data_IF_641411589736
#
_entry.id   IF_641411589736
#
_cell.length_a   1.000
_cell.length_b   1.000
_cell.length_c   1.000
_cell.angle_alpha   90.00
_cell.angle_beta   90.00
_cell.angle_gamma   90.00
#
_symmetry.space_group_name_H-M   'P 1'
#
loop_
_entity.id
_entity.type
_entity.pdbx_description
1 polymer ?
#
# COMPACT_ATOMS: atom_id res chain seq x y z
N UNK A 1 -6.04 12.08 25.33
CA UNK A 1 -6.99 11.32 23.97
C UNK A 1 -5.38 10.19 23.53
N UNK A 2 -5.76 8.97 23.36
CA UNK A 2 -4.99 8.33 23.08
C UNK A 2 -4.55 7.93 21.77
N UNK A 3 -2.80 8.04 21.85
CA UNK A 3 -2.55 8.14 20.29
C UNK A 3 -2.52 6.53 19.44
N UNK A 4 -2.93 6.28 18.51
CA UNK A 4 -3.42 5.15 17.60
C UNK A 4 -2.65 4.83 16.45
N UNK A 5 -1.85 3.79 16.20
CA UNK A 5 -1.40 3.72 14.68
C UNK A 5 -2.15 2.67 14.31
N UNK A 6 -3.11 3.12 13.41
CA UNK A 6 -3.71 2.14 12.57
C UNK A 6 -3.58 1.63 11.72
N UNK A 7 -3.92 0.14 11.20
CA UNK A 7 -3.36 -0.01 9.99
C UNK A 7 -3.91 -1.31 9.34
N UNK A 8 -3.76 -1.92 8.06
CA UNK A 8 -4.74 -3.01 7.50
C UNK A 8 -4.23 -4.12 8.29
N UNK A 9 -4.71 -4.77 8.76
CA UNK A 9 -4.52 -6.31 9.50
C UNK A 9 -4.13 -7.14 8.93
N UNK A 10 -4.23 -8.39 8.76
CA UNK A 10 -3.78 -8.79 10.46
C UNK A 10 -3.05 -8.41 10.69
N UNK A 11 -2.27 -8.41 11.94
CA UNK A 11 -0.81 -8.69 12.46
C UNK A 11 -0.13 -9.64 11.69
N UNK A 12 1.35 -9.73 11.41
CA UNK A 12 2.17 -10.28 10.51
C UNK A 12 1.81 -10.11 8.59
N UNK A 13 1.19 -9.28 8.82
CA UNK A 13 0.48 -9.00 7.11
C UNK A 13 1.86 -8.17 6.78
N UNK A 14 1.92 -7.94 5.29
CA UNK A 14 2.65 -6.90 4.65
C UNK A 14 2.80 -5.43 5.21
N UNK A 15 1.44 -4.96 5.50
CA UNK A 15 1.30 -4.00 5.83
C UNK A 15 1.74 -4.01 7.52
N UNK A 16 1.35 -4.70 8.02
CA UNK A 16 2.18 -4.61 9.40
C UNK A 16 3.43 -4.84 9.42
N UNK A 17 4.48 -5.32 8.53
CA UNK A 17 5.83 -5.74 8.52
C UNK A 17 6.01 -3.60 7.96
N UNK A 18 5.01 -3.27 7.27
CA UNK A 18 5.40 -1.58 6.47
C UNK A 18 5.57 -0.73 7.87
N UNK A 19 4.64 -0.84 8.49
CA UNK A 19 4.36 -0.67 10.07
C UNK A 19 5.31 -0.66 11.16
N UNK A 20 5.91 -1.64 11.26
CA UNK A 20 7.64 -1.56 11.92
C UNK A 20 8.55 -0.34 11.28
N UNK A 21 8.68 -0.59 9.86
CA UNK A 21 9.54 0.34 9.49
C UNK A 21 9.49 1.36 9.50
N UNK A 22 8.11 1.98 9.43
CA UNK A 22 7.79 3.25 9.85
C UNK A 22 8.01 4.15 11.30
N UNK A 23 7.37 2.65 12.13
CA UNK A 23 7.78 3.12 13.74
C UNK A 23 9.58 3.47 13.83
N UNK A 24 10.46 2.51 13.19
CA UNK A 24 11.74 2.84 13.25
C UNK A 24 12.25 3.84 12.51
N UNK A 25 12.00 4.24 11.44
CA UNK A 25 12.06 5.42 10.49
C UNK A 25 12.11 6.77 10.67
N UNK A 26 10.13 7.00 11.53
CA UNK A 26 10.10 7.95 11.80
C UNK A 26 9.90 8.29 13.55
N UNK A 27 10.70 6.99 14.23
CA UNK A 27 10.91 6.99 15.41
C UNK A 27 9.47 7.19 16.64
N UNK A 28 8.77 6.58 15.93
CA UNK A 28 6.78 6.32 16.23
C UNK A 28 7.38 6.07 17.67
N UNK A 29 6.87 7.08 18.61
CA UNK A 29 6.74 6.43 20.01
C UNK A 29 5.30 6.38 21.03
N UNK A 30 4.77 5.53 21.34
CA UNK A 30 3.75 6.06 22.52
C UNK A 30 2.10 5.96 21.46
N UNK A 31 2.59 5.58 20.74
CA UNK A 31 1.21 4.74 20.12
C UNK A 31 0.37 3.06 20.42
N UNK A 32 -0.52 3.40 20.67
CA UNK A 32 -1.20 1.99 20.50
C UNK A 32 -1.71 1.35 19.05
N UNK A 33 -0.91 0.16 18.91
CA UNK A 33 -1.25 -0.78 17.92
C UNK A 33 -2.41 -1.06 17.17
N UNK A 34 -3.38 -0.67 16.32
CA UNK A 34 -4.48 -1.61 15.86
C UNK A 34 -4.69 -1.93 14.59
N UNK A 35 -4.77 -3.03 14.18
CA UNK A 35 -5.16 -3.83 13.05
C UNK A 35 -6.70 -3.68 12.73
N UNK A 36 -7.33 -2.96 11.93
CA UNK A 36 -8.12 -2.70 11.16
C UNK A 36 -8.80 -4.09 9.72
N UNK A 37 -9.79 -4.17 10.01
CA UNK A 37 -10.20 -5.26 8.42
C UNK A 37 -10.73 -5.20 7.79
N UNK A 38 -10.70 -3.54 7.31
CA UNK A 38 -10.79 -2.80 5.91
C UNK A 38 -10.09 -1.58 5.86
N UNK A 39 -9.37 -0.83 4.75
CA UNK A 39 -9.22 0.05 4.52
C UNK A 39 -10.03 1.50 4.71
N UNK A 40 -11.21 1.46 4.22
CA UNK A 40 -12.33 2.09 4.66
C UNK A 40 -12.16 2.14 6.19
N UNK A 41 -12.05 1.15 6.95
CA UNK A 41 -12.30 1.27 8.71
C UNK A 41 -10.99 2.08 9.26
N UNK A 42 -9.94 2.23 8.57
CA UNK A 42 -8.73 2.55 9.07
C UNK A 42 -8.88 4.25 8.69
N UNK A 43 -9.63 4.41 7.58
CA UNK A 43 -9.93 5.95 7.26
C UNK A 43 -10.65 6.56 8.61
N UNK A 44 -11.92 5.88 8.74
CA UNK A 44 -12.89 6.35 9.50
C UNK A 44 -12.36 6.01 10.91
N UNK A 45 -11.53 5.78 11.29
CA UNK A 45 -11.13 6.11 13.06
C UNK A 45 -9.78 7.14 12.70
N UNK A 46 -8.87 7.12 11.07
CA UNK A 46 -8.13 8.22 11.07
C UNK A 46 -9.00 9.45 11.31
N UNK A 47 -9.70 10.17 10.16
CA UNK A 47 -11.04 10.34 10.29
C UNK A 47 -11.22 11.39 12.11
N UNK A 48 -11.85 10.64 12.68
CA UNK A 48 -12.53 10.46 14.24
C UNK A 48 -11.30 11.16 14.87
N UNK A 49 -9.90 10.56 15.21
CA UNK A 49 -9.07 10.88 15.67
C UNK A 49 -7.60 11.76 15.33
N UNK A 50 -7.78 12.96 16.04
CA UNK A 50 -6.91 13.69 15.45
C UNK A 50 -5.21 13.54 16.13
N UNK A 51 -5.15 12.76 16.64
CA UNK A 51 -3.71 12.28 17.44
C UNK A 51 -3.06 11.10 16.84
N UNK A 52 -4.12 10.16 15.52
CA UNK A 52 -3.65 9.10 15.15
C UNK A 52 -2.46 8.85 14.18
N UNK A 53 -2.16 8.06 13.90
CA UNK A 53 -1.68 7.79 12.55
C UNK A 53 -1.90 6.54 11.97
N UNK A 54 -1.63 6.19 10.73
CA UNK A 54 -2.27 5.00 10.22
C UNK A 54 -1.43 4.61 8.92
N UNK A 55 -1.37 3.38 8.56
CA UNK A 55 -0.45 2.49 7.30
C UNK A 55 -1.56 1.69 6.29
N UNK A 56 -1.10 1.95 5.48
CA UNK A 56 -1.91 2.10 4.11
C UNK A 56 -1.29 1.28 3.27
N UNK A 57 -1.10 0.34 1.97
CA UNK A 57 -1.01 0.16 1.17
C UNK A 57 -1.72 1.18 -0.31
N UNK A 58 -0.83 1.54 -1.04
CA UNK A 58 -0.90 2.58 -2.14
C UNK A 58 -0.78 1.87 -3.39
N UNK A 59 0.36 1.14 -4.03
CA UNK A 59 0.71 0.81 -5.08
C UNK A 59 1.23 -0.61 -4.96
N UNK A 60 0.91 -1.26 -5.74
CA UNK A 60 1.62 -2.71 -6.10
C UNK A 60 2.33 -2.64 -7.77
N UNK A 61 3.54 -3.16 -7.73
CA UNK A 61 4.21 -3.57 -8.75
C UNK A 61 3.58 -4.13 -10.10
N UNK A 62 2.60 -5.16 -9.49
CA UNK A 62 1.65 -6.01 -10.36
C UNK A 62 0.46 -5.24 -10.37
N UNK A 63 -0.40 -5.62 -9.56
CA UNK A 63 -1.78 -5.27 -9.73
C UNK A 63 -1.66 -3.64 -9.54
N UNK A 64 -1.10 -2.67 -9.73
CA UNK A 64 -0.81 -1.34 -9.65
C UNK A 64 -1.73 -0.74 -8.77
N UNK A 65 -2.87 0.15 -8.82
CA UNK A 65 -2.97 1.18 -8.10
C UNK A 65 -3.84 0.19 -6.85
N UNK A 66 -3.75 0.44 -5.39
CA UNK A 66 -4.87 0.24 -4.39
C UNK A 66 -6.21 1.04 -4.76
N UNK A 67 -7.31 1.10 -5.43
CA UNK A 67 -8.10 1.28 -5.56
C UNK A 67 -9.26 1.85 -4.19
N UNK A 68 -9.05 0.81 -3.46
CA UNK A 68 -9.75 1.68 -1.98
C UNK A 68 -8.77 2.50 -1.33
N UNK A 69 -7.41 2.51 -1.23
CA UNK A 69 -6.60 3.84 -0.71
C UNK A 69 -6.82 5.00 -1.20
N UNK A 70 -6.76 4.86 -2.68
CA UNK A 70 -6.96 6.20 -3.54
C UNK A 70 -8.67 6.69 -3.30
N UNK A 71 -9.37 5.94 -3.13
CA UNK A 71 -11.31 6.19 -2.98
C UNK A 71 -11.19 6.87 -1.88
N UNK A 72 -10.67 6.14 -0.87
CA UNK A 72 -10.82 6.97 0.42
C UNK A 72 -9.75 8.19 0.83
N UNK A 73 -9.04 7.95 -0.09
CA UNK A 73 -8.45 9.56 0.00
C UNK A 73 -8.71 10.92 -0.86
N UNK A 74 -9.56 10.40 -1.47
CA UNK A 74 -10.33 11.15 -2.47
C UNK A 74 -11.65 12.05 -1.48
N UNK A 75 -12.27 10.92 -0.74
CA UNK A 75 -13.09 11.08 0.23
C UNK A 75 -13.10 12.14 1.61
N UNK A 76 -11.77 12.23 1.91
CA UNK A 76 -11.12 12.44 2.96
C UNK A 76 -11.73 14.19 2.99
N UNK A 77 -12.71 14.68 3.71
CA UNK A 77 -12.75 15.65 3.41
C UNK A 77 -12.12 17.13 4.55
N UNK A 78 -10.97 15.95 5.12
CA UNK A 78 -10.15 17.12 5.85
C UNK A 78 -8.68 17.26 5.28
N UNK A 79 -8.42 19.01 5.00
CA UNK A 79 -7.37 18.73 4.77
C UNK A 79 -6.02 19.10 5.79
N UNK A 80 -6.21 18.19 7.06
CA UNK A 80 -5.61 17.99 8.30
C UNK A 80 -4.57 16.62 8.23
N UNK A 81 -5.60 15.97 7.29
CA UNK A 81 -4.67 14.35 7.44
C UNK A 81 -3.76 14.49 5.92
N UNK A 82 -2.63 14.26 6.04
CA UNK A 82 -1.64 14.24 4.94
C UNK A 82 -0.95 12.90 4.98
N UNK A 83 -0.12 12.85 3.99
CA UNK A 83 0.86 11.56 3.69
C UNK A 83 2.00 12.08 4.60
N UNK A 84 2.62 11.24 5.55
CA UNK A 84 3.86 11.74 5.95
C UNK A 84 5.21 10.85 5.66
N UNK A 85 4.87 10.18 5.00
CA UNK A 85 6.06 9.69 4.52
C UNK A 85 5.67 8.10 3.51
N UNK A 86 6.32 7.52 2.58
CA UNK A 86 5.87 5.85 2.05
C UNK A 86 7.49 5.65 2.34
N UNK A 87 7.16 3.59 2.06
CA UNK A 87 7.96 2.49 2.34
C UNK A 87 7.57 2.16 1.14
N UNK A 88 8.63 1.30 1.00
CA UNK A 88 8.26 -0.15 -0.61
C UNK A 88 8.71 -1.19 0.17
N UNK A 89 7.96 -2.19 0.44
CA UNK A 89 8.35 -3.53 0.80
C UNK A 89 8.20 -4.92 -0.59
N UNK A 90 9.50 -5.89 -0.60
CA UNK A 90 9.45 -6.77 -1.53
C UNK A 90 8.57 -7.54 -0.81
N UNK A 91 7.61 -8.10 -1.75
CA UNK A 91 6.54 -9.22 -1.82
C UNK A 91 7.42 -10.53 -1.88
N UNK A 92 7.48 -11.04 -0.96
CA UNK A 92 7.86 -12.47 -1.14
C UNK A 92 7.51 -13.82 -0.70
N UNK A 93 6.61 -14.77 -1.40
CA UNK A 93 5.75 -15.37 -0.83
C UNK A 93 6.86 -16.88 -0.76
N UNK A 94 6.30 -17.51 0.37
CA UNK A 94 7.34 -18.78 0.58
C UNK A 94 5.89 -20.06 1.29
N UNK A 95 6.36 -20.98 0.70
CA UNK A 95 5.46 -22.48 1.29
C UNK A 95 6.12 -22.75 3.08
N UNK A 96 5.07 -22.75 3.59
CA UNK A 96 5.49 -22.95 4.76
C UNK A 96 4.62 -24.12 5.37
N UNK A 97 4.48 -24.98 5.76
CA UNK A 97 4.34 -25.89 6.84
C UNK A 97 4.72 -27.25 7.51
N UNK A 98 4.35 -28.12 8.15
CA UNK A 98 4.82 -28.83 9.01
C UNK A 98 5.24 -30.11 8.50
N UNK A 99 4.95 -30.26 6.71
CA UNK A 99 5.58 -31.50 6.03
C UNK A 99 7.00 -31.59 5.85
N UNK A 100 7.61 -32.63 5.98
CA UNK A 100 8.97 -33.15 5.52
C UNK A 100 9.35 -32.76 4.17
N UNK A 101 8.63 -32.61 3.18
CA UNK A 101 8.52 -32.54 1.62
C UNK A 101 7.61 -32.28 0.83
N UNK A 102 7.31 -32.31 -0.38
CA UNK A 102 6.61 -31.69 -0.88
C UNK A 102 5.67 -33.33 -1.05
N UNK A 103 5.81 -34.19 -1.04
CA UNK A 103 5.22 -35.50 -1.20
C UNK A 103 3.97 -35.42 -0.24
N UNK A 104 4.07 -35.12 1.00
CA UNK A 104 2.96 -35.11 1.71
C UNK A 104 1.88 -34.25 2.17
N UNK A 105 2.05 -32.89 0.95
CA UNK A 105 1.48 -32.19 0.68
C UNK A 105 0.22 -32.45 -0.02
N UNK A 106 -1.15 -32.31 0.34
CA UNK A 106 -2.40 -32.34 -0.21
C UNK A 106 -3.08 -31.00 -0.24
N UNK A 107 -2.79 -30.27 0.52
CA UNK A 107 -3.70 -28.97 -0.01
C UNK A 107 -2.77 -27.51 1.00
N UNK A 108 -3.46 -26.59 0.12
CA UNK A 108 -2.52 -24.78 -0.33
C UNK A 108 -3.46 -24.08 0.77
N UNK A 109 -3.07 -23.35 1.32
CA UNK A 109 -4.28 -22.60 1.77
C UNK A 109 -3.88 -20.94 1.67
N UNK A 110 -4.49 -20.16 1.13
CA UNK A 110 -4.27 -18.56 1.15
C UNK A 110 -5.27 -17.53 0.77
N UNK A 111 -4.90 -16.43 0.82
CA UNK A 111 -5.45 -15.14 -0.10
C UNK A 111 -5.55 -15.20 -1.40
N UNK A 112 -6.33 -15.50 -2.12
CA UNK A 112 -6.47 -16.27 -3.91
C UNK A 112 -5.24 -15.41 -4.52
N UNK A 113 -5.05 -14.11 -4.20
CA UNK A 113 -3.98 -13.07 -5.20
C UNK A 113 -2.74 -13.87 -4.74
N UNK A 114 -2.64 -14.13 -3.85
CA UNK A 114 -1.24 -15.36 -3.19
C UNK A 114 -0.83 -16.35 -3.99
N UNK A 115 -2.08 -17.00 -3.70
CA UNK A 115 -2.42 -18.06 -4.83
C UNK A 115 -1.75 -17.99 -6.43
N UNK A 116 -2.66 -16.91 -7.06
CA UNK A 116 -2.55 -16.75 -8.25
C UNK A 116 -1.20 -15.76 -8.52
N UNK A 117 -0.38 -15.58 -7.56
CA UNK A 117 1.24 -15.06 -8.19
C UNK A 117 1.90 -16.63 -7.48
N UNK A 118 1.78 -17.75 -7.48
CA UNK A 118 2.79 -18.55 -7.30
C UNK A 118 1.92 -19.81 -7.90
N UNK A 119 0.85 -19.39 -9.07
CA UNK A 119 0.39 -20.49 -10.07
C UNK A 119 1.81 -21.64 -10.48
N UNK A 120 2.22 -20.73 -11.21
CA UNK A 120 3.13 -21.58 -11.78
C UNK A 120 4.58 -22.83 -10.87
N UNK A 121 4.61 -22.11 -9.98
CA UNK A 121 5.57 -22.92 -9.01
C UNK A 121 4.23 -24.20 -8.13
N UNK A 122 3.12 -23.80 -7.77
CA UNK A 122 2.39 -24.59 -7.51
C UNK A 122 1.85 -25.67 -8.47
N UNK A 123 1.52 -25.45 -9.77
CA UNK A 123 1.43 -26.55 -10.83
C UNK A 123 2.92 -27.42 -11.21
N UNK A 124 4.08 -26.61 -10.99
CA UNK A 124 5.45 -27.25 -11.40
C UNK A 124 5.69 -28.59 -10.18
N UNK A 125 5.14 -27.80 -9.14
CA UNK A 125 5.65 -28.99 -7.75
C UNK A 125 4.58 -29.99 -7.59
N UNK A 126 3.42 -29.98 -7.88
CA UNK A 126 1.95 -30.30 -7.66
C UNK A 126 1.02 -31.25 -8.88
N UNK A 127 1.31 -30.54 -9.71
CA UNK A 127 0.38 -30.40 -10.82
C UNK A 127 -1.19 -30.64 -10.23
N UNK A 128 -2.14 -30.78 -11.11
CA UNK A 128 -3.32 -31.04 -10.73
C UNK A 128 -3.82 -31.19 -9.37
N UNK A 129 -3.59 -32.06 -8.44
CA UNK A 129 -3.90 -32.93 -7.12
C UNK A 129 -3.85 -32.29 -6.13
N UNK A 130 -3.89 -31.37 -6.38
CA UNK A 130 -3.66 -30.22 -5.23
C UNK A 130 -4.79 -29.51 -4.71
N UNK A 131 -5.13 -29.67 -3.78
CA UNK A 131 -6.70 -28.23 -3.06
C UNK A 131 -6.56 -27.26 -2.62
N UNK A 132 -6.64 -26.25 -3.25
CA UNK A 132 -6.68 -24.90 -2.80
C UNK A 132 -7.85 -24.32 -2.31
N UNK A 133 -7.27 -23.62 -1.15
CA UNK A 133 -8.48 -23.53 -0.22
C UNK A 133 -7.93 -22.50 -0.03
N UNK A 134 -9.25 -21.00 -0.42
CA UNK A 134 -9.00 -19.76 0.06
C UNK A 134 -9.13 -18.99 0.93
N UNK A 135 -8.38 -18.21 1.80
CA UNK A 135 -8.31 -17.81 3.27
C UNK A 135 -8.38 -16.54 2.77
N UNK A 136 -9.14 -15.30 3.97
CA UNK A 136 -9.38 -13.97 4.34
C UNK A 136 -7.63 -13.27 3.98
N UNK A 137 -6.65 -13.87 4.31
CA UNK A 137 -5.36 -13.60 4.03
C UNK A 137 -4.18 -14.47 3.94
N UNK A 138 -2.87 -14.01 3.67
CA UNK A 138 -1.89 -14.77 3.94
C UNK A 138 -1.57 -15.21 5.44
N UNK A 139 -1.48 -14.24 5.99
CA UNK A 139 -1.29 -14.61 8.08
C UNK A 139 -2.29 -15.35 8.62
N UNK A 140 -3.47 -15.17 7.93
CA UNK A 140 -4.67 -16.02 8.38
C UNK A 140 -4.32 -17.46 8.29
N UNK A 141 -3.98 -17.90 6.55
CA UNK A 141 -3.58 -19.06 6.33
C UNK A 141 -2.10 -19.80 7.12
N UNK A 142 -1.26 -18.89 7.30
CA UNK A 142 0.00 -19.52 7.91
C UNK A 142 -0.37 -19.49 9.61
N UNK A 143 -1.01 -18.71 10.16
CA UNK A 143 -2.36 -18.70 11.34
C UNK A 143 -2.58 -20.48 11.63
N UNK A 144 -3.43 -20.52 10.76
CA UNK A 144 -4.19 -21.71 10.84
C UNK A 144 -3.46 -23.45 10.44
N UNK A 145 -2.21 -23.26 10.38
CA UNK A 145 -1.57 -24.49 10.26
C UNK A 145 -1.61 -25.04 11.85
N UNK A 146 -1.06 -26.77 11.91
CA UNK A 146 -1.11 -27.01 12.68
C UNK A 146 -0.42 -28.35 12.28
N UNK A 147 0.28 -28.79 13.84
CA UNK A 147 1.38 -29.42 13.68
C UNK A 147 1.03 -31.27 13.52
N UNK A 148 -0.47 -31.55 13.41
CA UNK A 148 -1.40 -32.92 13.59
C UNK A 148 -1.91 -32.60 12.22
N UNK A 149 -1.81 -31.96 10.84
CA UNK A 149 -1.85 -31.44 10.17
C UNK A 149 -0.89 -31.20 8.88
N UNK A 150 0.44 -32.59 9.03
CA UNK A 150 1.75 -31.77 7.65
C UNK A 150 0.85 -32.17 6.34
N UNK A 151 -0.65 -32.75 6.01
CA UNK A 151 -0.52 -32.37 4.59
C UNK A 151 -1.29 -31.16 4.51
N UNK A 152 -1.18 -30.44 5.33
CA UNK A 152 -1.92 -28.57 4.81
C UNK A 152 -0.41 -27.81 5.14
N UNK A 153 0.16 -27.23 3.80
CA UNK A 153 0.78 -25.94 3.53
C UNK A 153 -0.06 -24.40 3.46
N UNK A 154 0.43 -23.55 3.88
CA UNK A 154 -0.07 -22.16 3.73
C UNK A 154 0.81 -21.51 2.74
N UNK A 155 0.72 -20.64 1.70
CA UNK A 155 1.38 -19.52 1.20
C UNK A 155 1.32 -18.15 2.08
N UNK A 156 2.56 -17.61 2.34
CA UNK A 156 2.90 -16.48 3.32
C UNK A 156 4.21 -16.09 3.38
N UNK A 157 4.02 -15.37 4.25
CA UNK A 157 5.37 -14.31 3.95
C UNK A 157 6.30 -14.99 5.35
N UNK A 158 7.22 -15.12 5.10
CA UNK A 158 8.74 -15.17 5.96
C UNK A 158 8.24 -14.46 7.09
N UNK A 159 7.92 -12.92 7.03
CA UNK A 159 7.52 -12.98 8.94
C UNK A 159 6.25 -13.38 9.86
N UNK A 160 5.65 -13.70 9.21
CA UNK A 160 4.48 -14.25 9.78
C UNK A 160 5.11 -15.73 10.14
N UNK A 161 5.93 -16.60 9.25
CA UNK A 161 6.20 -17.72 9.57
C UNK A 161 7.58 -18.05 10.85
N UNK A 162 8.01 -16.85 10.97
CA UNK A 162 8.90 -16.26 12.06
C UNK A 162 7.98 -16.22 13.19
N UNK A 163 7.14 -15.05 12.89
CA UNK A 163 6.29 -15.19 14.17
C UNK A 163 5.69 -16.42 14.46
N UNK A 164 5.06 -17.03 13.81
CA UNK A 164 3.63 -18.51 14.74
C UNK A 164 5.12 -19.47 14.89
N UNK A 165 6.38 -19.49 14.44
CA UNK A 165 7.42 -20.49 15.01
C UNK A 165 7.00 -21.63 13.92
N UNK A 166 6.43 -21.19 12.15
CA UNK A 166 6.31 -22.75 12.02
C UNK A 166 7.82 -22.61 10.68
N UNK A 167 7.49 -24.05 10.07
CA UNK A 167 8.80 -24.62 9.71
C UNK A 167 8.46 -23.79 7.79
N UNK A 168 9.60 -23.08 6.94
CA UNK A 168 9.22 -22.62 5.74
C UNK A 168 10.40 -23.84 5.03
N UNK A 169 9.46 -24.60 4.17
CA UNK A 169 10.17 -25.74 3.18
C UNK A 169 10.29 -24.96 1.96
N UNK A 170 9.97 -24.10 1.24
CA UNK A 170 10.61 -23.29 0.39
C UNK A 170 10.65 -21.64 0.16
N UNK A 171 10.97 -20.60 -0.38
CA UNK A 171 11.18 -19.86 -0.21
C UNK A 171 11.10 -19.51 -1.87
N UNK A 172 10.63 -17.76 -1.92
CA UNK A 172 10.55 -17.02 -3.21
C UNK A 172 9.81 -17.91 -3.78
N UNK A 173 8.81 -18.36 -3.68
CA UNK A 173 8.04 -18.92 -4.66
C UNK A 173 7.42 -18.20 -6.03
N UNK A 174 7.22 -17.10 -6.03
CA UNK A 174 6.98 -15.90 -6.64
C UNK A 174 6.71 -16.40 -8.03
N UNK A 175 5.71 -16.56 -8.91
CA UNK A 175 6.19 -16.30 -10.44
C UNK A 175 7.10 -15.30 -10.70
N UNK A 176 6.11 -13.93 -10.57
CA UNK A 176 7.03 -12.80 -10.70
C UNK A 176 8.04 -12.68 -9.74
N UNK A 177 9.47 -12.30 -9.93
CA UNK A 177 10.58 -12.00 -8.69
C UNK A 177 10.41 -10.37 -8.41
N UNK A 178 10.02 -9.73 -8.95
CA UNK A 178 10.13 -8.10 -8.75
C UNK A 178 8.68 -7.85 -8.35
N UNK A 179 7.88 -8.13 -7.86
CA UNK A 179 6.76 -7.95 -6.92
C UNK A 179 7.09 -7.15 -5.38
N UNK A 180 6.72 -5.69 -5.65
CA UNK A 180 6.98 -4.56 -4.56
C UNK A 180 5.61 -3.49 -4.28
N UNK A 181 5.28 -3.78 -3.14
CA UNK A 181 4.37 -2.92 -2.57
C UNK A 181 4.74 -1.28 -2.17
N UNK A 182 4.27 -0.53 -2.35
CA UNK A 182 4.14 0.49 -1.99
C UNK A 182 3.31 1.07 -0.78
N UNK A 183 3.92 1.20 0.51
CA UNK A 183 3.15 1.95 1.90
C UNK A 183 3.09 3.63 2.07
N UNK A 184 1.93 3.63 2.40
CA UNK A 184 2.30 5.59 3.15
C UNK A 184 1.63 5.81 4.22
N UNK A 185 2.79 5.92 4.80
CA UNK A 185 2.20 6.46 6.53
C UNK A 185 1.34 8.10 6.55
N UNK A 186 -0.29 8.15 7.25
CA UNK A 186 -1.04 9.06 6.59
C UNK A 186 -1.08 9.48 8.81
N UNK A 187 -1.38 11.12 8.81
CA UNK A 187 -1.69 11.54 10.07
C UNK A 187 -1.88 13.22 9.70
N UNK A 188 -2.23 13.67 11.15
CA UNK A 188 -2.63 14.85 11.36
C UNK A 188 -1.32 15.53 11.91
N UNK A 189 -0.85 14.93 12.73
CA UNK A 189 0.14 15.32 13.71
C UNK A 189 1.72 15.51 13.20
N UNK A 190 1.93 14.65 12.53
CA UNK A 190 3.86 14.74 12.74
C UNK A 190 3.85 15.85 11.21
N UNK A 191 4.61 16.77 11.87
CA UNK A 191 5.21 17.69 11.00
C UNK A 191 6.55 17.08 10.23
N UNK A 192 5.99 17.20 8.62
CA UNK A 192 7.20 16.26 7.73
C UNK A 192 8.47 17.44 7.68
N UNK A 193 10.02 16.85 7.77
CA UNK A 193 11.12 17.83 7.73
C UNK A 193 11.03 17.28 6.06
N UNK A 194 11.63 19.05 5.81
CA UNK A 194 12.14 18.69 4.18
C UNK A 194 13.31 17.97 4.36
N UNK A 195 13.85 17.05 3.11
CA UNK A 195 14.39 16.53 2.86
C UNK A 195 14.87 16.94 1.22
N UNK A 196 16.41 16.64 1.23
CA UNK A 196 16.86 16.63 -0.54
C UNK A 196 16.40 15.86 -1.20
N UNK A 197 15.48 14.80 -1.06
CA UNK A 197 14.98 14.00 -1.63
C UNK A 197 13.68 13.70 -1.28
N UNK A 198 12.59 15.01 -1.44
CA UNK A 198 11.21 14.42 -1.03
C UNK A 198 10.60 14.18 -2.35
N UNK A 199 8.84 13.76 -1.59
CA UNK A 199 7.75 13.64 -3.25
C UNK A 199 6.53 14.20 -2.25
N UNK A 200 5.84 14.78 -3.37
CA UNK A 200 4.40 15.35 -3.44
C UNK A 200 3.75 14.62 -3.87
N UNK A 201 2.30 14.47 -3.19
CA UNK A 201 1.09 13.56 -3.70
C UNK A 201 0.28 14.64 -3.78
N UNK A 202 -0.34 15.27 -5.08
CA UNK A 202 -1.37 15.74 -4.88
C UNK A 202 -2.90 15.30 -5.68
N UNK A 203 -4.20 15.50 -5.58
CA UNK A 203 -5.58 15.05 -6.36
C UNK A 203 -6.06 16.53 -6.73
N UNK A 204 -6.29 16.26 -7.73
CA UNK A 204 -7.19 17.48 -8.80
C UNK A 204 -7.92 16.80 -9.57
N UNK A 205 -9.42 17.40 -9.87
CA UNK A 205 -10.62 17.44 -11.16
C UNK A 205 -10.65 18.53 -12.22
N UNK A 206 -10.01 17.85 -13.28
CA UNK A 206 -10.27 18.95 -14.52
C UNK A 206 -12.00 18.68 -15.33
N UNK A 207 -11.41 19.97 -16.22
CA UNK A 207 -12.98 20.43 -16.64
C UNK A 207 -13.04 18.64 -17.62
N UNK A 208 -14.40 18.10 -18.42
CA UNK A 208 -13.96 17.36 -18.99
C UNK A 208 -14.34 17.67 -20.52
N UNK A 209 -13.26 18.43 -20.84
CA UNK A 209 -12.38 18.84 -22.10
C UNK A 209 -11.18 18.39 -23.12
N UNK A 210 -11.05 18.64 -24.23
CA UNK A 210 -10.15 17.93 -24.99
C UNK A 210 -8.84 18.53 -23.95
N UNK A 211 -7.34 18.23 -23.81
CA UNK A 211 -6.27 18.78 -23.28
C UNK A 211 -6.12 18.83 -21.75
N UNK A 212 -7.61 19.17 -21.02
CA UNK A 212 -7.53 19.69 -20.06
C UNK A 212 -6.09 19.06 -18.86
N UNK A 213 -6.19 17.22 -18.84
CA UNK A 213 -5.19 16.76 -18.24
C UNK A 213 -3.57 17.01 -18.84
N UNK A 214 -4.06 17.60 -19.74
CA UNK A 214 -2.71 17.83 -21.09
C UNK A 214 -2.08 19.26 -20.26
N UNK A 215 -2.94 19.87 -20.19
CA UNK A 215 -2.93 21.27 -19.59
C UNK A 215 -1.55 20.83 -18.04
N UNK A 216 -2.37 20.62 -16.98
CA UNK A 216 -1.57 19.81 -16.16
C UNK A 216 -0.32 19.15 -16.18
N UNK A 217 -0.11 18.12 -16.95
CA UNK A 217 0.61 17.40 -17.23
C UNK A 217 2.01 18.44 -17.98
N UNK A 218 1.64 19.55 -18.96
CA UNK A 218 2.55 20.36 -19.37
C UNK A 218 3.11 21.35 -18.82
N UNK A 219 2.54 21.99 -18.01
CA UNK A 219 2.51 23.02 -16.42
C UNK A 219 3.53 22.19 -15.78
N UNK A 220 4.11 20.74 -15.27
CA UNK A 220 5.11 19.83 -14.78
C UNK A 220 6.30 19.68 -15.91
N UNK A 221 5.72 19.33 -17.05
CA UNK A 221 6.88 19.51 -17.71
C UNK A 221 8.00 20.63 -17.81
N UNK A 222 7.24 21.86 -18.39
CA UNK A 222 8.13 23.16 -18.38
C UNK A 222 8.32 23.63 -17.21
N UNK A 223 8.38 22.70 -16.21
CA UNK A 223 8.77 23.41 -14.96
C UNK A 223 9.77 21.91 -14.21
N UNK A 224 10.16 21.30 -15.57
CA UNK A 224 11.28 20.19 -14.86
C UNK A 224 10.63 19.17 -13.82
N UNK A 225 9.53 18.99 -13.89
CA UNK A 225 8.93 18.28 -12.21
C UNK A 225 8.75 16.83 -13.19
N UNK A 226 9.19 15.97 -12.57
CA UNK A 226 9.54 14.55 -12.70
C UNK A 226 8.24 13.96 -11.78
N UNK A 227 6.91 13.84 -12.68
CA UNK A 227 5.98 12.66 -12.40
C UNK A 227 6.58 11.96 -12.24
N UNK A 228 6.11 10.75 -10.82
CA UNK A 228 6.93 9.68 -10.34
C UNK A 228 5.57 8.44 -10.55
N UNK A 229 4.33 8.83 -10.23
CA UNK A 229 3.03 8.23 -10.17
C UNK A 229 1.80 9.10 -10.43
N UNK A 230 0.94 8.32 -11.31
CA UNK A 230 -0.14 8.84 -12.22
C UNK A 230 -1.87 7.74 -11.82
N UNK A 231 -2.84 8.09 -11.29
CA UNK A 231 -3.91 7.22 -11.41
C UNK A 231 -5.12 8.14 -11.86
N UNK A 232 -5.87 7.44 -12.04
CA UNK A 232 -7.46 8.30 -12.41
C UNK A 232 -8.58 7.53 -11.93
N UNK A 233 -9.46 8.55 -11.46
CA UNK A 233 -10.76 7.73 -10.54
C UNK A 233 -11.79 8.05 -11.00
N UNK A 234 -12.87 7.68 -11.65
CA UNK A 234 -14.59 8.48 -11.60
C UNK A 234 -14.80 9.26 -10.41
N UNK A 235 -15.57 10.19 -10.81
CA UNK A 235 -15.39 11.30 -9.90
C UNK A 235 -16.87 11.14 -8.69
N UNK A 236 -17.82 9.98 -9.38
CA UNK A 236 -19.24 9.11 -9.23
C UNK A 236 -19.93 10.45 -9.30
N UNK A 237 -19.57 11.33 -9.56
CA UNK A 237 -20.77 12.61 -10.15
C UNK A 237 -21.44 12.29 -11.04
N UNK A 238 -20.51 12.39 -11.99
CA UNK A 238 -20.96 12.15 -13.70
C UNK A 238 -20.12 11.15 -14.70
N UNK A 239 -21.07 10.70 -15.62
CA UNK A 239 -19.40 9.84 -16.88
C UNK A 239 -18.59 10.78 -16.98
N UNK A 240 -17.51 10.48 -17.43
CA UNK A 240 -16.86 11.16 -17.68
C UNK A 240 -15.93 12.45 -16.93
N UNK A 241 -16.16 12.97 -15.87
CA UNK A 241 -15.52 13.02 -14.59
C UNK A 241 -15.12 12.38 -13.75
N UNK A 242 -13.56 12.97 -13.80
CA UNK A 242 -12.08 12.07 -13.18
C UNK A 242 -11.75 13.03 -12.14
N UNK A 243 -10.96 12.55 -10.88
CA UNK A 243 -10.05 12.43 -10.21
C UNK A 243 -9.06 12.06 -10.74
N UNK A 244 -7.92 12.44 -10.28
CA UNK A 244 -6.74 12.37 -10.85
C UNK A 244 -5.80 12.73 -9.51
N UNK A 245 -4.82 11.24 -9.04
CA UNK A 245 -3.84 11.25 -7.78
C UNK A 245 -2.75 11.89 -8.68
N UNK A 246 -1.68 12.00 -8.65
CA UNK A 246 -0.33 12.16 -9.14
C UNK A 246 0.58 12.12 -7.95
N UNK A 247 1.94 12.07 -8.11
CA UNK A 247 2.91 11.86 -7.31
C UNK A 247 4.25 12.83 -8.38
N UNK A 248 4.90 13.54 -7.52
CA UNK A 248 6.14 14.00 -8.13
C UNK A 248 7.05 14.56 -7.21
N UNK A 249 8.33 14.20 -7.79
CA UNK A 249 9.47 14.50 -6.97
C UNK A 249 9.90 16.50 -6.48
N UNK A 250 10.19 16.25 -5.68
CA UNK A 250 10.18 17.67 -4.73
C UNK A 250 9.29 17.86 -3.81
N UNK A 251 9.85 18.95 -3.14
CA UNK A 251 8.57 19.53 -1.90
C UNK A 251 7.90 20.93 -2.02
N UNK A 252 6.31 21.40 -1.75
CA UNK A 252 5.79 22.40 -2.54
C UNK A 252 6.25 23.11 -1.85
N UNK A 253 7.43 23.79 -0.78
CA UNK A 253 8.05 24.60 -0.09
C UNK A 253 9.32 24.72 -1.19
N UNK A 254 9.64 23.95 -2.01
CA UNK A 254 10.11 24.68 -3.34
C UNK A 254 9.61 25.45 -3.89
N UNK A 255 10.48 26.93 -4.43
CA UNK A 255 9.99 27.93 -5.91
C UNK A 255 9.56 27.34 -6.96
N UNK A 256 9.98 26.35 -7.57
CA UNK A 256 10.05 26.08 -8.79
C UNK A 256 8.52 24.78 -8.56
N UNK A 257 8.26 24.05 -7.44
CA UNK A 257 7.38 23.77 -7.21
C UNK A 257 5.88 24.36 -6.53
N UNK A 258 5.97 25.25 -6.15
CA UNK A 258 5.13 26.17 -5.18
C UNK A 258 4.71 27.03 -6.81
N UNK A 259 5.76 27.27 -7.34
CA UNK A 259 5.14 28.11 -9.21
C UNK A 259 4.19 27.20 -10.07
N UNK A 260 4.71 26.20 -10.00
CA UNK A 260 3.66 25.22 -10.80
C UNK A 260 2.56 24.86 -10.53
N UNK A 261 2.80 24.44 -9.10
CA UNK A 261 1.15 24.21 -8.47
C UNK A 261 0.16 25.78 -8.69
N UNK A 262 1.33 26.65 -7.85
CA UNK A 262 -0.04 28.12 -8.78
C UNK A 262 -0.53 28.38 -10.02
N UNK A 263 0.25 27.92 -11.35
CA UNK A 263 -0.48 27.60 -12.58
C UNK A 263 -1.18 26.47 -12.60
N UNK A 264 -1.45 25.47 -12.40
CA UNK A 264 -2.08 24.04 -12.35
C UNK A 264 -3.41 24.64 -11.30
N UNK A 265 -3.33 24.92 -10.58
CA UNK A 265 -4.20 25.87 -9.76
C UNK A 265 -5.93 26.58 -10.56
N UNK A 266 -5.04 26.83 -11.87
CA UNK A 266 -6.50 27.80 -12.77
C UNK A 266 -6.52 26.99 -13.85
N UNK A 267 -6.29 25.49 -13.83
CA UNK A 267 -6.32 24.68 -14.72
C UNK A 267 -7.35 23.21 -14.07
N UNK A 268 -7.94 23.78 -12.80
CA UNK A 268 -8.03 22.37 -11.98
C UNK A 268 -9.53 22.95 -11.69
N UNK A 269 -10.73 22.04 -11.46
CA UNK A 269 -11.89 22.03 -10.70
C UNK A 269 -11.91 22.29 -9.19
N UNK A 270 -10.99 21.15 -8.72
CA UNK A 270 -10.41 20.97 -7.50
C UNK A 270 -9.30 20.34 -7.44
N UNK A 271 -8.61 20.75 -6.42
CA UNK A 271 -7.14 20.69 -5.92
C UNK A 271 -7.07 20.55 -4.18
N UNK A 272 -6.63 19.55 -3.95
CA UNK A 272 -6.18 18.52 -2.31
C UNK A 272 -4.43 18.38 -2.72
N UNK A 273 -4.03 19.29 -1.60
CA UNK A 273 -2.23 18.81 -1.18
C UNK A 273 -2.84 17.63 -0.46
N UNK A 274 -2.05 16.83 -0.68
CA UNK A 274 -1.98 15.57 0.02
C UNK A 274 -0.99 14.88 1.20
N UNK A 275 0.46 15.44 0.61
CA UNK A 275 1.59 15.88 1.65
C UNK A 275 2.89 16.08 0.71
N UNK A 276 4.23 16.75 1.29
CA UNK A 276 5.66 16.36 0.34
C UNK A 276 5.95 15.98 1.43
N UNK A 277 6.69 14.81 1.36
CA UNK A 277 7.15 13.68 2.11
C UNK A 277 8.41 13.28 1.87
N UNK A 278 9.52 12.89 2.71
CA UNK A 278 10.73 11.78 2.34
C UNK A 278 9.80 10.92 1.83
N UNK A 279 10.83 10.41 0.41
CA UNK A 279 10.50 9.25 -0.26
C UNK A 279 11.57 8.27 0.11
N UNK A 280 11.15 7.54 -0.29
CA UNK A 280 11.63 5.86 0.01
C UNK A 280 12.76 6.11 -0.83
N UNK A 281 14.00 5.44 -0.64
CA UNK A 281 15.47 5.53 -0.94
C UNK A 281 15.76 3.73 -0.52
N UNK A 282 16.39 3.24 -1.59
CA UNK A 282 16.33 1.86 -1.23
C UNK A 282 17.63 1.71 -0.81
#
# INVERSE_FOLDING_TARGET
MNKNLYFLGPKTSYTDFAKEQFITSFAIKGYEEKPMRTITAVFSELNSNSNSLAVLPIENSIEGTVKETIDNLIKIQSDKVKILGETVVSIEHCLITFAKDFSQIKKIKSHPQAISQCYDYIYSKFNDNIVLESESSTANAVKSLTVDQPHVAAIGNKYSAQYYNMPILDTNINDEKFNQTRFILLGKALQNRITDSDKTSIMFATENESGALCDVLTILKENEINMTYISSRPSKKSLGEYTFYIDFDGNIFDTKISKALSKILRHVKSFKHLGSYPKYIN
#
